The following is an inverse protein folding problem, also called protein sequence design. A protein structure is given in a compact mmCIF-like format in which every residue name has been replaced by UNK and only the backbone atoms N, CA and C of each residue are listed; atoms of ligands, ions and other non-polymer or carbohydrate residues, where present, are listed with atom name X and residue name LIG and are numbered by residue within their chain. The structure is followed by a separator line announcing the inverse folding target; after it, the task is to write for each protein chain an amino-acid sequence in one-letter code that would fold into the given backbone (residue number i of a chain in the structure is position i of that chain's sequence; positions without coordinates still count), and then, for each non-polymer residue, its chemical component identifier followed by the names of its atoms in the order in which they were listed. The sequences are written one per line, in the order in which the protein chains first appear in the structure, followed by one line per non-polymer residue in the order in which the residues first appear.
data_IF_528347765132
#
_entry.id   IF_528347765132
#
_cell.length_a   1.000
_cell.length_b   1.000
_cell.length_c   1.000
_cell.angle_alpha   90.00
_cell.angle_beta   90.00
_cell.angle_gamma   90.00
#
_symmetry.space_group_name_H-M   'P 1'
#
loop_
_entity.id
_entity.type
_entity.pdbx_description
1 polymer ?
#
# COMPACT_ATOMS: atom_id res chain seq x y z
N UNK A 1 3.16 -4.92 8.61
CA UNK A 1 4.15 -3.92 7.75
C UNK A 1 4.26 -2.63 7.60
N UNK A 2 5.38 -2.20 6.90
CA UNK A 2 5.53 -1.04 6.80
C UNK A 2 4.45 -0.04 5.63
N UNK A 3 3.90 -0.39 4.54
CA UNK A 3 2.55 0.17 3.77
C UNK A 3 2.10 0.59 4.56
N UNK A 4 1.17 -0.08 5.74
CA UNK A 4 0.49 0.17 6.74
C UNK A 4 0.40 1.72 7.59
N UNK A 5 2.17 1.81 7.29
CA UNK A 5 2.41 3.03 8.58
C UNK A 5 3.06 4.45 7.55
N UNK A 6 2.33 4.15 6.09
CA UNK A 6 3.30 4.67 5.49
C UNK A 6 2.10 5.63 4.13
N UNK A 7 2.07 7.15 4.23
CA UNK A 7 0.96 7.96 3.67
C UNK A 7 1.81 7.67 2.33
N UNK A 8 0.83 7.11 1.10
CA UNK A 8 1.34 6.93 -0.28
C UNK A 8 0.50 7.57 -1.31
N UNK A 9 1.19 8.48 -1.92
CA UNK A 9 -0.10 9.02 -3.04
C UNK A 9 0.66 8.74 -4.86
N UNK A 10 0.03 8.67 -5.57
CA UNK A 10 0.28 8.51 -6.86
C UNK A 10 -0.91 9.34 -7.79
N UNK A 11 -0.25 10.65 -7.48
CA UNK A 11 -0.88 11.50 -8.53
C UNK A 11 -0.58 11.05 -10.01
N UNK A 12 -1.53 11.56 -10.94
CA UNK A 12 -1.23 11.76 -12.46
C UNK A 12 -0.21 12.61 -13.10
N UNK A 13 -0.08 11.92 -13.81
CA UNK A 13 1.51 13.03 -14.45
C UNK A 13 0.75 14.38 -15.24
N UNK A 14 1.31 15.58 -14.98
CA UNK A 14 0.96 16.44 -15.55
C UNK A 14 2.02 16.61 -16.59
N UNK A 15 3.07 15.76 -17.08
CA UNK A 15 3.86 15.98 -18.26
C UNK A 15 3.17 16.31 -19.47
N UNK A 16 3.89 17.27 -19.96
CA UNK A 16 3.10 17.78 -21.15
C UNK A 16 2.25 18.99 -21.39
N UNK A 17 1.77 19.53 -19.93
CA UNK A 17 0.66 20.44 -19.46
C UNK A 17 1.67 21.01 -18.65
N UNK A 18 2.98 21.19 -18.62
CA UNK A 18 3.67 22.37 -17.68
C UNK A 18 4.48 23.22 -18.62
N UNK A 19 3.95 24.26 -19.02
CA UNK A 19 4.37 25.27 -20.00
C UNK A 19 4.73 25.83 -19.11
N UNK A 20 6.14 26.74 -19.31
CA UNK A 20 6.52 28.09 -18.45
C UNK A 20 6.26 29.05 -19.45
N UNK A 21 6.00 29.77 -18.94
CA UNK A 21 5.38 31.50 -19.24
C UNK A 21 6.75 32.78 -18.68
N UNK A 22 7.18 33.27 -20.04
CA UNK A 22 8.37 33.95 -19.71
C UNK A 22 8.10 35.40 -19.19
N UNK A 23 6.85 35.49 -18.75
CA UNK A 23 6.10 36.36 -17.61
C UNK A 23 6.28 35.86 -16.22
N UNK A 24 6.72 34.73 -15.97
CA UNK A 24 6.62 34.15 -15.01
C UNK A 24 8.32 34.44 -13.93
N UNK A 25 8.97 35.54 -14.40
CA UNK A 25 10.51 35.46 -13.96
C UNK A 25 10.47 36.66 -12.95
N UNK A 26 9.75 35.79 -11.83
CA UNK A 26 10.24 36.35 -10.35
C UNK A 26 11.08 35.42 -9.75
N UNK A 27 12.65 35.64 -9.53
CA UNK A 27 13.48 35.34 -8.80
C UNK A 27 13.72 35.51 -7.57
N UNK A 28 12.45 36.01 -6.67
CA UNK A 28 11.77 35.82 -5.37
C UNK A 28 10.92 34.39 -5.31
N UNK A 29 11.06 33.81 -4.20
CA UNK A 29 10.60 32.67 -3.35
C UNK A 29 9.54 33.35 -3.08
N UNK A 30 8.27 32.62 -3.62
CA UNK A 30 6.81 33.37 -2.57
C UNK A 30 7.16 33.43 -0.87
N UNK A 31 6.45 34.47 -0.33
CA UNK A 31 6.31 34.92 1.13
C UNK A 31 6.27 33.86 1.93
N UNK A 32 4.86 32.93 1.54
CA UNK A 32 4.79 31.30 2.14
C UNK A 32 5.46 30.72 2.31
N UNK A 33 6.50 30.68 1.42
CA UNK A 33 8.07 29.55 1.38
C UNK A 33 8.99 30.27 2.23
N UNK A 34 9.20 31.25 2.49
CA UNK A 34 9.98 32.03 3.17
C UNK A 34 9.70 31.66 4.98
N UNK A 35 8.41 32.02 5.03
CA UNK A 35 7.28 32.03 6.10
C UNK A 35 7.81 30.09 6.55
N UNK A 36 7.52 29.50 5.80
CA UNK A 36 7.40 27.99 6.08
C UNK A 36 9.14 27.92 6.53
N UNK A 37 9.97 27.67 5.68
CA UNK A 37 11.62 27.84 6.03
C UNK A 37 11.60 28.35 7.40
N UNK A 38 11.41 29.65 7.79
CA UNK A 38 11.55 29.98 9.33
C UNK A 38 10.88 29.48 10.25
N UNK A 39 9.79 28.92 10.15
CA UNK A 39 9.30 28.14 11.01
C UNK A 39 10.04 26.68 10.75
N UNK A 40 10.30 25.96 10.19
CA UNK A 40 10.98 24.63 10.41
C UNK A 40 11.95 24.93 11.08
N UNK A 41 12.84 25.46 10.86
CA UNK A 41 14.34 26.56 11.03
C UNK A 41 14.21 26.42 12.49
N UNK A 42 13.43 27.47 13.39
CA UNK A 42 12.90 27.71 14.46
C UNK A 42 12.44 26.15 15.33
N UNK A 43 12.03 25.16 14.50
CA UNK A 43 11.39 24.10 15.56
C UNK A 43 12.22 23.08 15.64
N UNK A 44 13.82 23.09 14.55
CA UNK A 44 14.84 22.26 14.70
C UNK A 44 15.41 22.71 15.41
N UNK A 45 16.07 23.86 15.61
CA UNK A 45 16.56 24.85 16.91
C UNK A 45 16.37 24.56 18.22
N UNK A 46 14.63 24.66 18.02
CA UNK A 46 14.12 24.04 19.39
C UNK A 46 14.51 22.43 20.01
N UNK A 47 14.56 21.76 18.61
CA UNK A 47 14.59 20.56 18.87
C UNK A 47 15.89 19.90 19.59
N UNK A 48 16.42 20.71 18.96
CA UNK A 48 18.67 20.62 19.23
C UNK A 48 18.62 21.14 20.51
N UNK A 49 18.08 22.16 20.80
CA UNK A 49 18.10 23.09 22.78
C UNK A 49 17.90 21.81 23.46
N UNK A 50 16.81 21.42 23.12
CA UNK A 50 16.17 20.63 24.21
C UNK A 50 16.75 19.18 24.37
N UNK A 51 17.70 18.83 22.99
CA UNK A 51 18.44 17.02 22.94
C UNK A 51 19.52 17.54 23.83
N UNK A 52 20.32 18.77 23.36
CA UNK A 52 21.29 18.92 23.97
C UNK A 52 21.42 19.47 25.46
N UNK A 53 20.21 19.55 25.84
CA UNK A 53 19.75 19.72 27.67
C UNK A 53 19.36 18.69 28.19
N UNK A 54 19.60 17.25 27.25
CA UNK A 54 19.12 16.32 28.01
C UNK A 54 17.53 16.53 28.48
N UNK A 55 16.23 17.35 27.58
CA UNK A 55 15.40 17.37 28.48
C UNK A 55 14.34 16.08 27.63
N UNK A 56 13.50 15.75 28.43
CA UNK A 56 12.10 14.77 28.24
C UNK A 56 11.56 14.79 27.19
N UNK A 57 11.32 13.79 26.20
CA UNK A 57 10.34 14.24 25.00
C UNK A 57 9.24 14.64 25.70
N UNK A 58 8.51 15.58 25.11
CA UNK A 58 7.40 16.65 24.59
C UNK A 58 6.56 15.47 24.77
N UNK A 59 5.24 15.23 26.07
CA UNK A 59 3.67 14.27 25.59
C UNK A 59 2.93 15.67 25.06
N UNK A 60 2.22 15.16 24.25
CA UNK A 60 0.88 16.24 23.92
C UNK A 60 -0.38 15.31 24.28
N UNK A 61 -1.04 16.07 24.99
CA UNK A 61 -2.05 15.73 24.99
C UNK A 61 -3.50 16.34 23.90
N UNK A 62 -4.69 15.51 24.00
CA UNK A 62 -5.76 16.00 23.33
C UNK A 62 -6.49 16.60 24.12
N UNK A 63 -7.32 18.58 23.65
CA UNK A 63 -8.16 19.21 23.89
C UNK A 63 -9.66 17.92 24.21
N UNK A 64 -10.77 18.38 24.73
CA UNK A 64 -11.86 17.55 24.93
C UNK A 64 -12.66 17.44 23.53
N UNK A 65 -12.41 18.26 22.75
CA UNK A 65 -13.31 18.27 21.23
C UNK A 65 -12.55 17.67 20.34
N UNK A 66 -10.54 17.89 20.84
CA UNK A 66 -10.23 17.48 19.43
C UNK A 66 -10.37 15.59 19.74
N UNK A 67 -10.22 15.46 21.14
CA UNK A 67 -10.51 13.99 21.44
C UNK A 67 -11.78 13.31 21.15
N UNK A 68 -12.53 14.07 21.33
CA UNK A 68 -14.35 13.58 20.81
C UNK A 68 -14.44 13.34 19.36
N UNK A 69 -13.83 14.04 18.48
CA UNK A 69 -13.74 14.12 16.63
C UNK A 69 -12.83 13.02 16.57
N UNK A 70 -11.55 12.21 17.53
CA UNK A 70 -10.94 11.43 16.96
C UNK A 70 -11.26 10.14 17.47
N UNK A 71 -11.99 10.29 18.61
CA UNK A 71 -12.61 8.92 19.08
C UNK A 71 -14.15 8.68 17.98
N UNK A 72 -14.26 9.58 17.53
CA UNK A 72 -15.94 9.69 16.34
C UNK A 72 -14.90 9.09 15.02
N UNK A 73 -13.94 9.75 14.68
CA UNK A 73 -13.07 8.90 13.61
C UNK A 73 -12.57 7.44 13.67
N UNK A 74 -12.21 7.45 15.04
CA UNK A 74 -11.52 5.94 14.82
C UNK A 74 -13.04 4.64 15.02
N UNK A 75 -14.14 5.51 15.41
CA UNK A 75 -14.94 4.56 15.53
C UNK A 75 -15.91 4.00 14.47
N UNK A 76 -15.49 5.17 13.79
CA UNK A 76 -16.53 5.49 11.82
C UNK A 76 -15.38 4.27 11.24
N UNK A 77 -13.98 4.59 11.04
CA UNK A 77 -13.05 3.42 10.81
C UNK A 77 -13.06 2.24 11.20
N UNK A 78 -13.43 1.95 12.49
CA UNK A 78 -13.05 0.50 12.72
C UNK A 78 -14.46 0.06 12.23
N UNK A 79 -16.05 0.42 12.40
CA UNK A 79 -16.96 0.19 11.44
C UNK A 79 -17.16 -0.73 10.23
N UNK A 80 -16.30 0.14 9.50
CA UNK A 80 -15.69 -0.03 8.18
C UNK A 80 -14.58 -1.12 8.20
N UNK A 81 -14.01 -1.65 9.20
CA UNK A 81 -13.09 -2.31 9.31
C UNK A 81 -13.99 -4.60 8.77
N UNK A 82 -15.39 -4.39 8.78
CA UNK A 82 -15.61 -5.82 9.09
C UNK A 82 -15.79 -6.54 7.68
N UNK A 83 -15.18 -7.54 7.97
CA UNK A 83 -14.72 -8.53 7.10
C UNK A 83 -15.68 -8.67 5.93
N UNK A 84 -17.53 -8.67 6.32
CA UNK A 84 -18.42 -9.24 5.76
C UNK A 84 -18.84 -7.80 5.04
N UNK A 85 -18.88 -6.91 5.41
CA UNK A 85 -20.05 -5.81 5.17
C UNK A 85 -18.60 -4.08 5.31
N UNK A 86 -17.65 -3.68 5.35
CA UNK A 86 -16.94 -3.63 5.58
C UNK A 86 -16.18 -2.46 4.60
N UNK A 87 -16.32 -1.11 4.09
CA UNK A 87 -16.07 -0.72 2.96
C UNK A 87 -14.23 -0.95 2.82
N UNK A 88 -13.53 -0.82 4.35
CA UNK A 88 -12.09 -0.64 4.35
C UNK A 88 -11.86 -1.72 4.68
N UNK A 89 -12.02 -3.03 4.55
CA UNK A 89 -11.81 -4.64 4.55
C UNK A 89 -10.32 -4.60 3.72
N UNK A 90 -11.01 -4.07 2.16
CA UNK A 90 -9.67 -4.54 1.29
C UNK A 90 -8.60 -4.19 1.90
N UNK A 91 -8.49 -3.08 2.63
CA UNK A 91 -7.23 -2.55 2.92
C UNK A 91 -6.98 -2.02 4.17
N UNK A 92 -7.61 -2.75 5.14
CA UNK A 92 -7.61 -2.98 6.63
C UNK A 92 -6.53 -2.97 7.43
N UNK A 93 -5.43 -3.22 6.79
CA UNK A 93 -3.98 -2.98 7.31
C UNK A 93 -3.42 -1.37 7.45
N UNK A 94 -3.57 -0.96 6.24
CA UNK A 94 -3.69 0.86 6.51
C UNK A 94 -4.51 1.23 7.26
N UNK A 95 -5.71 0.97 7.05
CA UNK A 95 -7.03 1.24 7.62
C UNK A 95 -7.10 1.13 8.94
N UNK A 96 -6.76 0.45 9.79
CA UNK A 96 -6.77 -0.07 11.63
C UNK A 96 -5.47 1.06 11.76
N UNK A 97 -4.77 1.90 11.29
CA UNK A 97 -3.67 2.50 11.64
C UNK A 97 -4.22 4.27 10.79
N UNK A 98 -4.98 4.46 10.57
CA UNK A 98 -5.82 5.88 10.32
C UNK A 98 -5.80 6.35 11.23
N UNK A 99 -6.42 6.38 12.63
CA UNK A 99 -6.77 7.00 13.42
C UNK A 99 -4.93 7.52 14.41
N UNK A 100 -4.28 6.98 14.40
CA UNK A 100 -3.17 6.84 14.86
C UNK A 100 -2.22 7.41 13.89
N UNK A 101 -2.30 8.09 12.94
CA UNK A 101 -1.78 8.37 11.45
C UNK A 101 -2.41 9.86 12.12
N UNK A 102 -3.64 10.38 12.13
CA UNK A 102 -4.58 11.43 12.08
C UNK A 102 -3.79 12.16 13.62
N UNK A 103 -3.51 11.27 14.79
CA UNK A 103 -2.84 11.78 15.98
C UNK A 103 -1.91 12.37 15.60
N UNK A 104 -0.72 11.31 15.05
CA UNK A 104 0.38 12.29 14.66
C UNK A 104 0.74 13.38 13.72
N UNK A 105 -0.50 13.14 13.12
CA UNK A 105 -0.22 14.61 11.76
C UNK A 105 -0.92 15.66 12.85
N UNK A 106 -1.95 15.40 13.63
CA UNK A 106 -2.33 16.71 14.34
C UNK A 106 -1.65 16.75 15.01
N UNK A 107 -0.35 16.51 16.07
CA UNK A 107 0.42 16.62 16.75
C UNK A 107 1.63 17.61 15.97
N UNK A 108 1.95 17.20 14.49
CA UNK A 108 2.61 18.05 14.07
C UNK A 108 2.09 19.18 13.46
N UNK A 109 1.11 19.45 12.95
CA UNK A 109 0.03 20.58 12.82
C UNK A 109 0.36 21.18 13.80
N UNK A 110 -0.11 20.97 15.40
CA UNK A 110 -0.53 21.93 16.46
C UNK A 110 1.32 22.28 16.61
N UNK A 111 2.23 21.54 16.55
CA UNK A 111 3.71 21.85 16.94
C UNK A 111 4.18 22.78 16.02
N UNK A 112 3.87 23.03 14.74
CA UNK A 112 4.49 23.96 14.12
C UNK A 112 3.40 25.47 13.60
N UNK A 113 2.34 25.24 14.51
CA UNK A 113 1.30 26.79 15.04
C UNK A 113 1.98 26.91 16.25
N UNK A 114 2.76 26.71 16.97
CA UNK A 114 3.35 27.38 18.08
C UNK A 114 3.59 26.51 18.98
N UNK A 115 4.38 26.45 20.33
CA UNK A 115 4.83 25.66 21.35
C UNK A 115 3.69 25.26 22.65
N UNK A 116 2.41 24.72 22.14
CA UNK A 116 1.24 24.61 22.43
C UNK A 116 1.48 22.86 23.57
N UNK A 117 0.80 22.27 24.39
CA UNK A 117 0.69 21.58 25.37
C UNK A 117 -0.13 20.42 24.78
N UNK A 118 -1.37 20.61 24.33
CA UNK A 118 -2.35 19.91 23.95
C UNK A 118 -2.42 20.44 22.08
N UNK A 119 -3.04 19.23 22.05
CA UNK A 119 -3.53 19.30 20.71
C UNK A 119 -5.12 19.92 20.13
N UNK A 120 -5.11 20.94 19.21
CA UNK A 120 -6.64 21.23 19.61
C UNK A 120 -7.72 20.61 18.30
N UNK A 121 -8.93 21.30 18.38
CA UNK A 121 -9.96 20.94 17.57
C UNK A 121 -9.29 20.72 16.08
N UNK A 122 -9.18 21.89 15.41
CA UNK A 122 -8.82 22.22 14.49
C UNK A 122 -7.38 21.40 13.73
N UNK A 123 -6.51 21.07 14.66
CA UNK A 123 -5.64 20.83 13.65
C UNK A 123 -5.97 19.19 13.92
N UNK A 124 -6.31 18.49 14.94
CA UNK A 124 -7.00 17.24 14.79
C UNK A 124 -8.36 17.43 13.53
N UNK A 125 -9.21 18.18 12.92
CA UNK A 125 -10.12 18.53 12.00
C UNK A 125 -8.94 17.91 10.18
N UNK A 126 -8.22 19.22 10.82
CA UNK A 126 -7.17 19.05 9.47
C UNK A 126 -6.54 17.63 9.27
N UNK A 127 -5.75 16.87 10.43
CA UNK A 127 -5.22 16.11 10.29
C UNK A 127 -6.38 14.81 10.26
N UNK A 128 -7.33 14.53 10.18
CA UNK A 128 -8.39 13.98 9.49
C UNK A 128 -8.72 13.96 8.25
N UNK A 129 -9.08 15.15 7.56
CA UNK A 129 -9.56 15.33 6.35
C UNK A 129 -8.18 14.72 5.25
N UNK A 130 -6.94 14.93 5.55
CA UNK A 130 -6.42 14.56 5.00
C UNK A 130 -5.78 12.99 4.48
N UNK A 131 -6.24 12.40 6.55
CA UNK A 131 -6.01 11.14 6.21
C UNK A 131 -7.65 10.41 5.40
N UNK A 132 -8.61 10.95 5.47
CA UNK A 132 -9.43 10.41 4.67
C UNK A 132 -9.42 10.38 3.39
N UNK A 133 -8.65 11.43 2.73
CA UNK A 133 -7.93 11.72 1.55
C UNK A 133 -6.87 10.54 1.42
N UNK A 134 -6.08 10.39 2.16
CA UNK A 134 -4.96 9.12 2.10
C UNK A 134 -5.94 7.40 2.18
N UNK A 135 -6.69 7.87 2.93
CA UNK A 135 -7.77 6.40 2.85
C UNK A 135 -8.21 6.32 1.63
N UNK A 136 -8.55 7.08 1.03
CA UNK A 136 -9.15 6.96 -0.78
C UNK A 136 -8.24 6.76 -1.67
N UNK A 137 -7.05 7.50 -1.63
CA UNK A 137 -5.81 7.15 -2.69
C UNK A 137 -5.64 5.77 -2.42
N UNK A 138 -5.15 5.19 -0.87
CA UNK A 138 -4.72 3.67 -1.05
C UNK A 138 -5.97 2.71 -1.28
N UNK A 139 -7.10 3.09 -1.12
CA UNK A 139 -8.30 2.08 -1.91
C UNK A 139 -8.05 2.12 -2.94
N UNK A 140 -7.68 3.50 -3.97
CA UNK A 140 -8.02 3.33 -5.30
C UNK A 140 -6.13 2.77 -5.29
N UNK A 141 -5.41 2.53 -5.21
CA UNK A 141 -4.00 2.37 -5.49
C UNK A 141 -3.98 0.51 -5.25
N UNK A 142 -4.42 0.15 -4.27
CA UNK A 142 -4.38 -1.43 -3.93
C UNK A 142 -5.38 -1.83 -3.44
N UNK A 143 -6.82 -1.76 -4.15
CA UNK A 143 -8.07 -2.22 -3.31
C UNK A 143 -8.09 -2.98 -4.66
N UNK A 144 -8.22 -4.29 -4.77
CA UNK A 144 -8.29 -5.41 -6.15
C UNK A 144 -9.93 -4.59 -6.44
N UNK A 145 -9.72 -4.70 -7.89
CA UNK A 145 -11.19 -4.08 -8.69
C UNK A 145 -11.92 -5.11 -8.57
N UNK A 146 -13.31 -5.04 -9.05
CA UNK A 146 -14.25 -6.29 -8.75
C UNK A 146 -13.94 -6.81 -9.55
N UNK A 147 -13.30 -7.26 -11.22
CA UNK A 147 -13.06 -8.01 -11.55
C UNK A 147 -11.70 -8.66 -11.18
N UNK A 148 -11.27 -8.37 -10.71
CA UNK A 148 -9.88 -9.00 -10.24
C UNK A 148 -10.26 -9.82 -9.04
N UNK A 149 -11.44 -9.18 -7.84
CA UNK A 149 -12.06 -10.03 -7.28
C UNK A 149 -12.90 -10.97 -7.37
N UNK A 150 -13.50 -11.45 -8.92
CA UNK A 150 -14.28 -12.30 -9.29
C UNK A 150 -13.30 -13.00 -10.26
N UNK A 151 -12.03 -12.81 -10.74
CA UNK A 151 -10.89 -14.11 -11.57
C UNK A 151 -10.42 -14.89 -10.07
N UNK A 152 -9.63 -14.02 -8.58
CA UNK A 152 -9.75 -14.71 -7.87
C UNK A 152 -10.40 -15.18 -7.14
N UNK A 153 -12.04 -15.48 -7.23
CA UNK A 153 -13.19 -16.20 -6.58
C UNK A 153 -13.40 -17.44 -7.63
N UNK A 154 -12.91 -17.10 -8.34
CA UNK A 154 -13.58 -18.35 -10.17
C UNK A 154 -12.14 -19.31 -9.93
N UNK A 155 -10.41 -18.24 -9.56
CA UNK A 155 -9.34 -19.62 -9.60
C UNK A 155 -9.34 -20.42 -8.23
N UNK A 156 -10.08 -19.67 -7.12
CA UNK A 156 -10.66 -20.19 -5.93
C UNK A 156 -11.11 -21.49 -6.06
N UNK A 157 -12.20 -21.73 -7.01
CA UNK A 157 -12.93 -22.74 -7.16
C UNK A 157 -12.83 -23.75 -7.67
N UNK A 158 -11.77 -23.52 -9.12
CA UNK A 158 -11.10 -23.88 -10.25
C UNK A 158 -9.79 -24.74 -9.26
N UNK A 159 -9.10 -24.33 -8.70
CA UNK A 159 -8.12 -24.82 -7.59
C UNK A 159 -8.71 -26.03 -6.69
N UNK A 160 -10.34 -25.70 -6.43
CA UNK A 160 -10.38 -26.84 -5.35
C UNK A 160 -10.98 -27.93 -6.27
N UNK A 161 -11.46 -28.00 -7.22
CA UNK A 161 -12.23 -28.42 -8.41
C UNK A 161 -10.93 -29.42 -8.59
N UNK A 162 -9.47 -28.85 -8.86
CA UNK A 162 -8.33 -29.79 -9.65
C UNK A 162 -7.81 -30.42 -8.41
N UNK A 163 -7.20 -29.92 -7.22
CA UNK A 163 -7.41 -30.78 -5.93
C UNK A 163 -8.45 -31.86 -5.78
N UNK A 164 -9.47 -31.51 -5.87
CA UNK A 164 -10.30 -32.76 -5.90
C UNK A 164 -10.50 -33.93 -7.25
N UNK A 165 -9.84 -33.93 -8.00
CA UNK A 165 -9.60 -34.59 -9.03
C UNK A 165 -8.32 -35.08 -9.74
N UNK A 166 -7.42 -34.60 -8.18
CA UNK A 166 -6.00 -34.80 -8.43
C UNK A 166 -5.69 -35.72 -7.50
N UNK A 167 -6.13 -37.33 -7.57
CA UNK A 167 -5.45 -38.13 -6.92
C UNK A 167 -4.43 -38.33 -7.72
N UNK A 168 -2.76 -38.85 -6.71
CA UNK A 168 -1.37 -39.15 -7.74
C UNK A 168 -2.19 -40.56 -8.99
N UNK A 169 -2.15 -40.33 -9.65
CA UNK A 169 -1.80 -41.39 -11.16
C UNK A 169 -1.58 -42.82 -10.58
N UNK A 170 -1.72 -43.96 -10.78
CA UNK A 170 -1.47 -45.10 -10.06
C UNK A 170 0.45 -45.25 -10.38
N UNK A 171 1.25 -44.63 -10.46
CA UNK A 171 2.66 -43.94 -11.03
C UNK A 171 3.04 -42.95 -9.57
N UNK A 172 2.44 -42.36 -8.96
CA UNK A 172 2.44 -41.36 -8.17
C UNK A 172 3.08 -39.74 -8.98
N UNK A 173 2.45 -39.85 -10.25
CA UNK A 173 2.67 -38.28 -10.75
C UNK A 173 1.71 -37.54 -10.47
N UNK A 174 1.89 -35.96 -10.30
CA UNK A 174 0.61 -35.12 -10.70
C UNK A 174 -0.07 -35.34 -11.66
N UNK A 175 -1.72 -35.06 -11.53
CA UNK A 175 -2.70 -35.27 -12.60
C UNK A 175 -2.58 -34.23 -14.07
N UNK A 176 -2.09 -34.05 -14.80
CA UNK A 176 -2.06 -33.18 -15.69
C UNK A 176 -3.78 -32.54 -16.19
N UNK A 177 -3.61 -31.33 -16.29
CA UNK A 177 -5.29 -30.87 -16.47
C UNK A 177 -4.37 -30.20 -17.90
N UNK A 178 -5.76 -30.13 -19.06
CA UNK A 178 -6.34 -28.89 -20.25
C UNK A 178 -7.13 -28.11 -19.98
N UNK A 179 -6.74 -27.11 -20.30
CA UNK A 179 -7.84 -26.03 -21.13
C UNK A 179 -9.38 -26.83 -20.61
N UNK A 180 -9.31 -27.24 -22.04
CA UNK A 180 -10.96 -28.24 -22.14
C UNK A 180 -11.35 -29.05 -21.17
N UNK A 181 -10.67 -29.16 -20.32
CA UNK A 181 -11.18 -30.21 -19.05
C UNK A 181 -11.38 -29.42 -18.03
N UNK A 182 -11.50 -27.94 -17.49
CA UNK A 182 -11.99 -26.91 -16.88
C UNK A 182 -13.65 -27.07 -17.55
N UNK A 183 -13.86 -26.06 -19.16
CA UNK A 183 -14.72 -26.04 -19.74
C UNK A 183 -15.92 -27.20 -20.10
N UNK A 184 -15.47 -28.16 -20.14
CA UNK A 184 -16.05 -29.55 -20.01
C UNK A 184 -16.78 -30.15 -18.55
N UNK A 185 -16.36 -29.87 -17.84
CA UNK A 185 -16.17 -30.61 -16.63
C UNK A 185 -16.14 -29.86 -14.99
N UNK A 186 -15.34 -28.51 -15.12
CA UNK A 186 -15.36 -27.59 -14.14
C UNK A 186 -16.28 -26.49 -13.44
N UNK A 187 -16.03 -25.94 -12.58
CA UNK A 187 -16.64 -24.92 -12.02
C UNK A 187 -17.15 -23.68 -13.04
N UNK A 188 -18.47 -23.10 -13.37
CA UNK A 188 -18.67 -21.67 -13.68
C UNK A 188 -17.69 -20.58 -13.15
N UNK A 189 -17.43 -20.09 -14.62
CA UNK A 189 -17.49 -19.71 -15.40
C UNK A 189 -16.98 -20.40 -16.52
N UNK A 190 -17.39 -21.53 -17.60
CA UNK A 190 -16.33 -22.31 -18.56
C UNK A 190 -16.10 -21.87 -19.79
N UNK A 191 -16.81 -20.43 -20.25
CA UNK A 191 -16.06 -20.15 -21.48
C UNK A 191 -14.66 -19.44 -21.85
N UNK A 192 -13.95 -19.48 -23.03
CA UNK A 192 -12.97 -19.67 -23.07
C UNK A 192 -11.99 -18.61 -22.59
N UNK A 193 -12.42 -17.47 -22.84
CA UNK A 193 -11.81 -16.17 -22.47
C UNK A 193 -11.65 -15.59 -20.52
N UNK A 194 -12.23 -16.05 -20.00
CA UNK A 194 -12.82 -16.40 -18.19
C UNK A 194 -11.93 -17.09 -18.01
N UNK A 195 -11.62 -18.67 -19.08
CA UNK A 195 -10.99 -19.62 -18.28
C UNK A 195 -9.38 -19.20 -18.33
N UNK A 196 -9.07 -18.39 -18.97
CA UNK A 196 -7.94 -18.20 -19.81
C UNK A 196 -7.50 -17.12 -18.27
N UNK A 197 -7.66 -16.00 -18.28
CA UNK A 197 -7.78 -14.90 -17.48
C UNK A 197 -7.72 -15.80 -16.05
N UNK A 198 -7.83 -16.75 -15.60
CA UNK A 198 -7.79 -17.60 -14.19
C UNK A 198 -6.86 -18.61 -14.50
N UNK A 199 -6.43 -18.79 -15.32
CA UNK A 199 -5.32 -19.82 -15.44
C UNK A 199 -4.29 -18.95 -15.37
N UNK A 200 -4.41 -18.09 -16.12
CA UNK A 200 -3.22 -17.05 -16.22
C UNK A 200 -2.62 -16.23 -14.61
N UNK A 201 -4.06 -16.19 -13.77
CA UNK A 201 -3.69 -16.22 -12.67
C UNK A 201 -3.23 -17.13 -11.86
N UNK A 202 -3.91 -17.96 -11.83
CA UNK A 202 -3.32 -19.20 -11.02
C UNK A 202 -1.51 -19.14 -11.85
N UNK A 203 -1.11 -19.64 -12.57
CA UNK A 203 0.16 -19.48 -12.87
C UNK A 203 1.18 -18.31 -12.37
N UNK A 204 0.64 -16.93 -12.23
CA UNK A 204 1.20 -16.01 -12.32
C UNK A 204 1.59 -16.15 -10.48
N UNK A 205 0.31 -16.45 -9.91
CA UNK A 205 0.27 -16.79 -8.60
C UNK A 205 1.16 -18.07 -7.63
N UNK A 206 1.65 -18.68 -9.20
CA UNK A 206 2.72 -19.92 -8.67
C UNK A 206 1.67 -20.77 -8.09
N UNK A 207 0.38 -21.05 -8.30
CA UNK A 207 -0.71 -22.24 -8.17
C UNK A 207 -0.59 -23.33 -8.70
N UNK A 208 -0.44 -22.99 -10.49
CA UNK A 208 0.06 -24.06 -11.33
C UNK A 208 0.89 -23.77 -12.22
N UNK A 209 1.61 -24.66 -13.10
CA UNK A 209 2.93 -24.58 -13.87
C UNK A 209 2.19 -25.08 -15.15
N UNK A 210 2.96 -24.55 -16.47
CA UNK A 210 2.67 -25.40 -18.12
C UNK A 210 3.57 -26.28 -17.66
N UNK A 211 3.08 -27.75 -18.59
CA UNK A 211 4.29 -28.49 -18.65
C UNK A 211 4.49 -28.46 -20.03
N UNK A 212 6.20 -28.71 -19.83
CA UNK A 212 7.13 -28.14 -21.48
C UNK A 212 5.85 -28.88 -22.55
N UNK A 213 5.92 -28.09 -23.56
CA UNK A 213 5.19 -28.56 -24.81
C UNK A 213 4.30 -27.32 -25.24
N UNK A 214 4.06 -26.42 -24.81
CA UNK A 214 2.74 -25.50 -25.15
C UNK A 214 1.85 -25.11 -24.01
N UNK A 215 1.35 -24.14 -24.11
CA UNK A 215 0.20 -23.10 -23.10
C UNK A 215 -0.79 -24.03 -23.00
N UNK A 216 -0.79 -25.40 -23.13
CA UNK A 216 -2.06 -25.98 -23.37
C UNK A 216 -2.50 -26.87 -22.57
N UNK A 217 -1.19 -27.70 -21.54
CA UNK A 217 -1.26 -28.81 -20.53
C UNK A 217 -0.54 -27.68 -19.46
N UNK A 218 -1.19 -27.93 -18.16
CA UNK A 218 -0.62 -27.46 -17.04
C UNK A 218 -1.36 -28.61 -15.71
N UNK A 219 -0.24 -28.48 -14.29
CA UNK A 219 -0.13 -29.00 -13.54
C UNK A 219 -0.30 -28.48 -12.52
N UNK A 220 -0.88 -28.54 -10.54
CA UNK A 220 -0.83 -28.12 -9.77
C UNK A 220 0.22 -28.08 -9.38
N UNK A 221 0.94 -26.70 -8.90
CA UNK A 221 2.08 -26.96 -8.05
C UNK A 221 2.34 -27.10 -6.88
N UNK A 222 3.38 -28.11 -6.60
CA UNK A 222 3.79 -28.49 -5.08
C UNK A 222 3.84 -28.20 -3.91
N UNK A 223 3.08 -26.61 -3.71
CA UNK A 223 3.58 -25.70 -2.84
C UNK A 223 2.85 -25.78 -1.64
N UNK A 224 3.35 -27.09 -0.66
CA UNK A 224 2.89 -27.04 1.18
C UNK A 224 2.01 -25.53 1.17
N UNK A 225 0.80 -25.81 2.19
CA UNK A 225 -0.03 -24.98 2.58
C UNK A 225 0.52 -23.88 3.31
N UNK A 226 1.25 -22.90 3.02
CA UNK A 226 1.47 -22.19 3.87
C UNK A 226 1.42 -20.67 3.40
N UNK A 227 0.72 -20.12 2.12
CA UNK A 227 1.21 -18.40 1.71
C UNK A 227 0.07 -18.03 1.41
N UNK A 228 -1.19 -18.42 1.33
CA UNK A 228 -2.57 -17.59 0.95
C UNK A 228 -2.82 -15.96 1.73
N UNK A 229 -1.39 -15.89 3.12
CA UNK A 229 -1.35 -14.44 2.96
C UNK A 229 -0.58 -13.78 2.90
N UNK A 230 0.18 -12.33 2.43
CA UNK A 230 1.01 -11.62 2.67
C UNK A 230 2.02 -11.61 1.30
N UNK A 231 2.57 -13.09 0.78
CA UNK A 231 3.71 -12.68 -0.14
C UNK A 231 2.85 -12.53 -1.35
N UNK A 232 1.71 -11.84 -1.93
CA UNK A 232 1.05 -11.56 -3.46
C UNK A 232 1.10 -10.27 -3.72
N UNK A 233 1.31 -9.35 -1.98
CA UNK A 233 1.61 -7.88 -2.11
C UNK A 233 3.31 -7.42 -2.66
N UNK A 234 4.18 -8.42 -2.13
CA UNK A 234 5.45 -8.09 -2.50
C UNK A 234 5.85 -8.47 -3.65
N UNK A 235 5.33 -9.31 -4.28
CA UNK A 235 5.85 -9.54 -5.98
C UNK A 235 4.91 -8.26 -7.13
N UNK A 236 4.09 -7.98 -7.10
CA UNK A 236 3.38 -7.16 -7.74
C UNK A 236 4.43 -5.75 -7.87
N UNK A 237 4.76 -5.58 -6.87
CA UNK A 237 5.78 -4.41 -7.20
C UNK A 237 7.21 -4.56 -7.68
N UNK A 238 7.55 -5.27 -8.12
CA UNK A 238 8.64 -6.24 -8.77
C UNK A 238 8.46 -6.03 -10.33
N UNK A 239 7.59 -5.91 -10.62
CA UNK A 239 7.37 -5.67 -12.53
C UNK A 239 7.49 -4.62 -13.29
N UNK A 240 7.56 -3.43 -12.46
CA UNK A 240 7.51 -2.23 -13.36
C UNK A 240 9.03 -1.11 -13.13
N UNK A 241 9.75 -1.86 -13.11
CA UNK A 241 11.34 -1.58 -12.71
C UNK A 241 12.15 -1.94 -14.20
N UNK A 242 12.49 -1.80 -15.08
CA UNK A 242 13.19 -1.82 -16.48
C UNK A 242 14.52 -1.01 -16.16
N UNK A 243 15.44 -1.85 -15.75
CA UNK A 243 16.63 -1.38 -15.54
C UNK A 243 17.57 -0.89 -16.65
N UNK A 244 17.34 0.34 -17.50
CA UNK A 244 18.12 0.88 -18.64
C UNK A 244 19.36 1.24 -18.36
N UNK A 245 20.39 1.08 -17.80
CA UNK A 245 21.72 2.01 -17.88
C UNK A 245 22.36 3.13 -17.49
N UNK A 246 22.63 3.46 -16.30
CA UNK A 246 24.27 3.92 -16.42
C UNK A 246 25.27 3.41 -15.60
N UNK A 247 26.37 3.06 -16.36
CA UNK A 247 27.92 3.07 -15.53
C UNK A 247 28.11 4.49 -14.89
N UNK A 248 28.71 4.70 -14.16
CA UNK A 248 29.85 5.22 -14.20
C UNK A 248 29.99 5.11 -11.84
N UNK A 249 31.50 4.59 -11.54
CA UNK A 249 32.60 5.29 -10.83
C UNK A 249 32.28 6.62 -10.10
N UNK A 250 32.41 6.70 -8.38
CA UNK A 250 33.67 6.57 -8.07
C UNK A 250 33.77 6.47 -6.81
N UNK A 251 35.03 5.76 -6.53
CA UNK A 251 35.92 5.76 -5.16
C UNK A 251 35.72 6.55 -4.12
N UNK A 252 35.99 5.90 -2.64
CA UNK A 252 37.01 6.25 -1.68
C UNK A 252 36.55 7.64 -0.78
N UNK A 253 36.13 7.80 -0.04
CA UNK A 253 37.49 7.98 1.20
C UNK A 253 36.32 7.92 2.86
N UNK A 254 37.17 6.92 3.79
CA UNK A 254 37.69 6.74 4.38
C UNK A 254 37.34 7.44 5.67
N UNK A 255 37.62 6.98 6.52
CA UNK A 255 37.62 7.26 8.09
C UNK A 255 38.37 8.45 8.77
N UNK A 256 37.90 8.47 9.86
CA UNK A 256 38.18 8.27 11.44
C UNK A 256 37.04 8.94 12.30
N UNK A 257 36.87 8.04 13.13
CA UNK A 257 36.84 8.61 14.70
C UNK A 257 38.29 8.42 15.36
N UNK A 258 38.48 9.20 16.61
CA UNK A 258 38.07 9.78 17.40
C UNK A 258 38.42 11.00 18.52
N UNK A 259 38.07 11.36 18.97
CA UNK A 259 38.00 11.98 20.49
C UNK A 259 36.96 12.80 20.65
#
# INVERSE_FOLDING_TARGET
GYLARTLVAFPNSTAGQRFVDESDNSDSLPSGILTFQAQVHQLLQKAFERHHNGEARRVLTFESLAKHRWVTFFNKIESQLNPKFGRLSPIKDFAAKAAEHAARLAAIFQMAQGDAQTISEDSMHRAIAIIEWYLCEFDRLFAKSPEEKNIEKHAEKILVWMRSKSPLNSFGAPRTFIRRDIQQSGPRPRDPESVSLVLQYLSTHGHIHFVFGGNKEFQLSNTNQSSFNMASMQQSMSFTQNPGLIHENTTNIIHRSPI
#
